data_IF_171435787773
#
_entry.id   IF_171435787773
#
_cell.length_a   1.000
_cell.length_b   1.000
_cell.length_c   1.000
_cell.angle_alpha   90.00
_cell.angle_beta   90.00
_cell.angle_gamma   90.00
#
_symmetry.space_group_name_H-M   'P 1'
#
loop_
_entity.id
_entity.type
_entity.pdbx_description
1 polymer ?
#
# COMPACT_ATOMS: atom_id res chain seq x y z
N UNK A 1 -4.69 2.12 -27.33
CA UNK A 1 -5.34 0.76 -27.13
C UNK A 1 -6.91 1.15 -26.16
N UNK A 2 -7.00 1.99 -25.59
CA UNK A 2 -8.81 2.38 -24.45
C UNK A 2 -9.33 2.72 -25.45
N UNK A 3 -8.61 3.65 -26.42
CA UNK A 3 -9.74 4.88 -27.02
C UNK A 3 -10.45 3.64 -28.26
N UNK A 4 -9.73 2.88 -28.91
CA UNK A 4 -10.33 1.99 -29.48
C UNK A 4 -11.40 1.19 -29.14
N UNK A 5 -11.37 1.08 -27.62
CA UNK A 5 -12.74 0.05 -27.36
C UNK A 5 -13.36 1.15 -26.45
N UNK A 6 -13.58 2.32 -26.75
CA UNK A 6 -14.49 3.46 -25.94
C UNK A 6 -14.10 3.51 -24.57
N UNK A 7 -12.98 3.46 -24.07
CA UNK A 7 -12.95 3.84 -22.35
C UNK A 7 -11.40 4.73 -22.45
N UNK A 8 -11.84 5.09 -21.65
CA UNK A 8 -10.94 5.97 -20.56
C UNK A 8 -10.12 6.00 -19.47
N UNK A 9 -8.69 5.87 -19.14
CA UNK A 9 -8.51 5.88 -18.09
C UNK A 9 -8.82 7.33 -17.04
N UNK A 10 -8.74 7.32 -15.67
CA UNK A 10 -8.48 8.90 -15.00
C UNK A 10 -7.54 9.69 -15.49
N UNK A 11 -6.39 9.52 -15.87
CA UNK A 11 -5.97 10.67 -16.69
C UNK A 11 -6.15 11.03 -17.65
N UNK A 12 -6.75 9.97 -18.35
CA UNK A 12 -7.41 10.63 -20.27
C UNK A 12 -8.76 11.58 -19.35
N UNK A 13 -9.82 11.40 -18.48
CA UNK A 13 -10.83 12.29 -18.05
C UNK A 13 -10.08 13.29 -17.71
N UNK A 14 -8.90 13.51 -17.58
CA UNK A 14 -8.47 14.91 -16.71
C UNK A 14 -8.03 15.70 -18.27
N UNK A 15 -6.80 15.15 -18.62
CA UNK A 15 -6.38 15.14 -19.98
C UNK A 15 -7.45 16.17 -21.27
N UNK A 16 -8.47 15.49 -21.12
CA UNK A 16 -9.85 15.38 -22.40
C UNK A 16 -10.13 16.55 -21.63
N UNK A 17 -10.70 16.74 -20.63
CA UNK A 17 -11.20 18.15 -19.59
C UNK A 17 -10.65 18.89 -19.76
N UNK A 18 -9.53 19.01 -19.84
CA UNK A 18 -8.60 20.35 -19.90
C UNK A 18 -8.42 20.74 -21.51
N UNK A 19 -8.09 19.80 -22.29
CA UNK A 19 -8.22 20.05 -23.69
C UNK A 19 -9.73 20.93 -24.49
N UNK A 20 -10.53 20.11 -23.84
CA UNK A 20 -11.87 20.68 -23.80
C UNK A 20 -12.06 21.88 -23.75
N UNK A 21 -11.45 22.80 -22.31
CA UNK A 21 -11.29 23.62 -21.73
C UNK A 21 -10.38 24.84 -22.62
N UNK A 22 -9.35 24.41 -22.98
CA UNK A 22 -8.43 24.94 -23.85
C UNK A 22 -8.48 25.26 -24.98
N UNK A 23 -9.67 24.53 -26.24
CA UNK A 23 -9.94 24.58 -27.08
C UNK A 23 -10.91 24.95 -27.42
N UNK A 24 -12.15 25.30 -26.51
CA UNK A 24 -13.34 25.52 -26.75
C UNK A 24 -13.61 26.97 -26.04
N UNK A 25 -13.88 28.18 -26.56
CA UNK A 25 -13.84 29.66 -25.55
C UNK A 25 -15.23 29.15 -24.72
N UNK A 26 -16.12 29.09 -25.28
CA UNK A 26 -17.60 28.98 -25.32
C UNK A 26 -17.72 28.15 -23.97
N UNK A 27 -17.61 26.52 -23.99
CA UNK A 27 -17.71 25.65 -22.86
C UNK A 27 -16.46 26.36 -21.66
N UNK A 28 -15.36 26.74 -22.33
CA UNK A 28 -15.02 27.64 -20.80
C UNK A 28 -15.49 28.42 -20.51
N UNK A 29 -16.30 29.80 -21.25
CA UNK A 29 -17.17 30.65 -20.61
C UNK A 29 -18.36 30.18 -19.83
N UNK A 30 -18.96 28.54 -19.82
CA UNK A 30 -20.36 28.73 -19.50
C UNK A 30 -19.50 27.81 -18.31
N UNK A 31 -18.29 26.91 -18.07
CA UNK A 31 -18.11 26.52 -17.10
C UNK A 31 -17.23 27.58 -15.92
N UNK A 32 -16.68 28.76 -16.35
CA UNK A 32 -16.41 29.86 -15.08
C UNK A 32 -18.21 30.41 -14.97
N UNK A 33 -19.29 31.04 -15.58
CA UNK A 33 -20.11 31.14 -14.72
C UNK A 33 -20.79 29.96 -13.97
N UNK A 34 -20.94 28.71 -13.81
CA UNK A 34 -20.92 27.81 -13.17
C UNK A 34 -20.04 28.10 -11.51
N UNK A 35 -19.39 27.57 -12.13
CA UNK A 35 -17.69 28.04 -11.02
C UNK A 35 -17.46 29.24 -10.69
N UNK A 36 -18.11 29.57 -10.06
CA UNK A 36 -17.70 31.22 -9.90
C UNK A 36 -17.05 31.48 -8.74
N UNK A 37 -16.85 30.84 -7.87
CA UNK A 37 -15.82 30.04 -6.38
C UNK A 37 -15.21 28.51 -6.70
N UNK A 38 -13.73 29.12 -6.94
CA UNK A 38 -13.29 27.88 -6.54
C UNK A 38 -12.65 27.66 -5.46
N UNK A 39 -13.04 26.50 -4.65
CA UNK A 39 -11.75 26.31 -3.77
C UNK A 39 -10.74 24.99 -3.95
N UNK A 40 -9.60 25.33 -3.47
CA UNK A 40 -9.24 23.69 -3.85
C UNK A 40 -8.58 23.69 -2.49
N UNK A 41 -8.61 22.50 -1.79
CA UNK A 41 -7.97 21.69 -0.56
C UNK A 41 -6.90 20.71 -1.15
N UNK A 42 -5.93 20.46 -0.44
CA UNK A 42 -4.76 20.43 -0.28
C UNK A 42 -4.09 20.28 -1.90
N UNK A 43 -3.57 21.44 -2.12
CA UNK A 43 -3.16 22.14 -3.23
C UNK A 43 -1.95 21.65 -3.51
N UNK A 44 -0.83 21.27 -2.51
CA UNK A 44 0.68 20.96 -2.42
C UNK A 44 0.73 19.35 -2.85
N UNK A 45 -0.64 18.74 -3.55
CA UNK A 45 -0.68 17.47 -4.11
C UNK A 45 -1.59 17.39 -5.37
N UNK A 46 -1.50 18.53 -5.83
CA UNK A 46 -1.83 18.91 -7.12
C UNK A 46 -0.88 18.73 -8.45
N UNK A 47 -1.52 18.06 -9.81
CA UNK A 47 -0.46 17.96 -10.02
C UNK A 47 -0.25 19.10 -11.21
N UNK A 48 0.72 19.05 -12.18
CA UNK A 48 0.69 20.20 -13.50
C UNK A 48 -0.52 20.26 -14.61
N UNK A 49 -0.89 18.66 -14.78
CA UNK A 49 -2.03 19.08 -15.02
C UNK A 49 -3.47 20.01 -14.32
N UNK A 50 -3.60 19.38 -13.30
CA UNK A 50 -4.78 19.68 -12.16
C UNK A 50 -4.45 21.49 -11.78
N UNK A 51 -2.92 21.63 -11.82
CA UNK A 51 -3.23 22.96 -11.81
C UNK A 51 -2.88 23.95 -12.99
N UNK A 52 -2.71 23.47 -14.36
CA UNK A 52 -3.13 24.15 -15.48
C UNK A 52 -5.01 24.26 -15.01
N UNK A 53 -5.73 23.18 -15.00
CA UNK A 53 -6.98 22.93 -15.19
C UNK A 53 -7.71 24.14 -14.30
N UNK A 54 -6.85 24.29 -12.71
CA UNK A 54 -7.24 25.17 -12.02
C UNK A 54 -6.86 26.40 -12.13
N UNK A 55 -6.29 27.01 -13.43
CA UNK A 55 -5.79 28.14 -13.79
C UNK A 55 -6.83 28.39 -15.05
N UNK A 56 -7.08 27.53 -15.67
CA UNK A 56 -8.07 27.67 -16.45
C UNK A 56 -9.42 28.62 -16.01
N UNK A 57 -9.81 27.62 -15.21
CA UNK A 57 -10.74 27.73 -14.59
C UNK A 57 -11.11 29.19 -13.56
N UNK A 58 -10.05 29.59 -12.99
CA UNK A 58 -9.85 30.89 -12.23
C UNK A 58 -10.19 32.04 -13.05
N UNK A 59 -9.17 32.26 -14.34
CA UNK A 59 -9.06 33.13 -15.35
C UNK A 59 -8.56 34.43 -14.50
N UNK A 60 -8.35 35.72 -15.53
CA UNK A 60 -7.94 36.57 -14.53
C UNK A 60 -8.53 37.37 -13.23
N UNK A 61 -9.90 37.06 -13.56
CA UNK A 61 -10.79 37.75 -12.38
C UNK A 61 -10.88 37.01 -10.75
N UNK A 62 -9.57 36.09 -10.59
CA UNK A 62 -9.59 34.98 -10.22
C UNK A 62 -10.26 34.75 -8.65
N UNK A 63 -11.67 34.36 -8.46
CA UNK A 63 -12.18 34.04 -6.86
C UNK A 63 -11.70 32.69 -6.71
N UNK A 64 -10.14 32.44 -6.42
CA UNK A 64 -9.97 31.20 -6.41
C UNK A 64 -9.04 31.26 -4.50
N UNK A 65 -9.81 30.40 -3.91
CA UNK A 65 -8.79 29.72 -2.82
C UNK A 65 -8.52 28.50 -2.71
N UNK A 66 -6.99 28.87 -2.17
CA UNK A 66 -6.15 27.15 -2.23
C UNK A 66 -5.69 27.05 -0.91
N UNK A 67 -6.22 25.97 -0.26
CA UNK A 67 -5.60 25.51 1.01
C UNK A 67 -4.68 24.48 0.71
N UNK A 68 -3.72 24.29 1.87
CA UNK A 68 -3.02 23.16 1.88
C UNK A 68 -1.51 24.14 2.79
N UNK A 69 -0.61 22.40 2.64
CA UNK A 69 0.60 22.73 3.69
C UNK A 69 1.55 21.52 2.68
N UNK A 70 2.44 22.64 2.39
CA UNK A 70 3.78 21.96 1.57
C UNK A 70 4.41 20.86 2.55
N UNK A 71 4.67 21.19 3.84
CA UNK A 71 5.36 20.21 4.87
C UNK A 71 4.37 18.96 4.78
N UNK A 72 3.17 18.74 4.08
CA UNK A 72 2.31 17.59 3.35
C UNK A 72 2.46 17.16 2.30
N UNK A 73 3.07 17.83 1.19
CA UNK A 73 3.26 17.39 -0.05
C UNK A 73 3.94 15.92 -0.12
N UNK A 74 3.70 14.82 -0.14
CA UNK A 74 3.84 13.75 0.00
C UNK A 74 3.45 12.20 -1.40
N UNK A 75 2.60 13.08 -2.62
CA UNK A 75 2.65 12.10 -3.72
C UNK A 75 3.08 12.70 -4.85
N UNK A 76 4.78 13.05 -4.44
CA UNK A 76 5.24 12.96 -6.28
C UNK A 76 5.42 11.88 -6.97
N UNK A 77 5.18 10.71 -6.61
CA UNK A 77 4.96 9.30 -7.17
C UNK A 77 3.52 9.49 -8.18
N UNK A 78 3.26 10.17 -7.96
CA UNK A 78 1.72 10.49 -8.64
C UNK A 78 1.62 11.92 -9.52
N UNK A 79 2.79 12.24 -9.67
CA UNK A 79 2.80 13.53 -10.58
C UNK A 79 2.62 14.75 -9.69
N UNK A 80 2.31 14.80 -8.58
CA UNK A 80 2.09 16.11 -7.60
C UNK A 80 3.37 16.93 -7.24
N UNK A 81 3.57 17.97 -8.04
CA UNK A 81 4.34 19.25 -7.70
C UNK A 81 4.18 20.29 -6.82
N UNK A 82 5.32 19.82 -5.80
CA UNK A 82 5.15 20.93 -4.60
C UNK A 82 5.37 22.30 -4.71
N UNK A 83 5.88 22.86 -6.11
CA UNK A 83 5.86 23.80 -6.41
C UNK A 83 5.02 25.02 -6.89
N UNK A 84 3.93 24.04 -6.79
CA UNK A 84 2.64 24.54 -7.14
C UNK A 84 2.00 25.64 -5.85
N UNK A 85 1.90 24.89 -4.91
CA UNK A 85 1.78 25.79 -3.54
C UNK A 85 2.77 26.98 -3.70
N UNK A 86 3.89 26.48 -3.64
CA UNK A 86 5.21 27.84 -3.44
C UNK A 86 5.21 28.71 -3.95
N UNK A 87 4.54 28.67 -4.78
CA UNK A 87 4.73 29.25 -6.49
C UNK A 87 3.62 30.03 -6.57
N UNK A 88 2.43 29.86 -5.63
CA UNK A 88 1.23 30.24 -5.41
C UNK A 88 1.06 32.23 -5.72
N UNK A 89 1.75 32.42 -4.56
CA UNK A 89 1.86 34.27 -4.75
C UNK A 89 2.45 34.46 -5.76
N UNK A 90 3.54 34.18 -6.51
CA UNK A 90 3.97 34.17 -7.54
C UNK A 90 2.68 34.70 -8.86
N UNK A 91 2.03 33.24 -8.72
CA UNK A 91 0.88 32.71 -9.73
C UNK A 91 -0.12 34.10 -9.72
N UNK A 92 -0.33 34.59 -8.43
CA UNK A 92 -1.41 35.53 -7.93
C UNK A 92 -0.73 36.55 -7.19
N UNK A 93 -0.70 37.74 -7.82
CA UNK A 93 0.14 38.34 -6.33
C UNK A 93 -0.70 39.49 -5.75
N UNK A 94 -1.77 39.20 -6.26
CA UNK A 94 -2.73 39.77 -5.18
C UNK A 94 -3.47 39.11 -4.19
N UNK A 95 -3.03 37.74 -4.39
CA UNK A 95 -3.27 36.60 -3.17
C UNK A 95 -3.08 36.99 -1.86
N UNK A 96 -4.40 36.99 -1.05
CA UNK A 96 -4.19 37.16 0.15
C UNK A 96 -3.68 35.63 1.15
N UNK A 97 -2.58 35.80 1.52
CA UNK A 97 -2.05 34.70 2.59
C UNK A 97 -2.38 34.76 4.31
N UNK A 98 -3.11 33.79 4.43
CA UNK A 98 -3.65 33.39 5.72
C UNK A 98 -2.68 32.37 6.23
N UNK A 99 -2.56 32.48 7.39
CA UNK A 99 -1.44 31.18 8.53
C UNK A 99 -2.25 30.54 8.90
N UNK A 100 -2.80 29.35 9.36
CA UNK A 100 -3.24 28.39 10.15
C UNK A 100 -2.43 27.97 11.47
N UNK A 101 -1.42 28.52 12.01
CA UNK A 101 -0.33 28.03 13.04
C UNK A 101 -0.96 27.39 14.20
N UNK A 102 -2.31 27.72 14.84
CA UNK A 102 -2.52 27.25 15.84
C UNK A 102 -2.83 25.63 15.95
N UNK A 103 -2.37 24.31 16.65
CA UNK A 103 -2.53 23.00 16.18
C UNK A 103 -3.71 22.33 17.45
N UNK A 104 -4.68 22.45 17.60
CA UNK A 104 -5.34 21.78 18.29
C UNK A 104 -5.31 20.15 18.59
N UNK A 105 -4.96 19.75 17.41
CA UNK A 105 -4.77 17.94 17.83
C UNK A 105 -3.76 17.45 18.49
N UNK A 106 -2.52 18.16 18.15
CA UNK A 106 -1.23 17.08 19.21
C UNK A 106 -0.97 17.71 20.35
N UNK A 107 -0.23 17.19 21.21
CA UNK A 107 0.09 18.04 22.57
C UNK A 107 0.96 18.75 22.22
N UNK A 108 2.11 19.59 23.14
CA UNK A 108 3.17 20.69 22.94
C UNK A 108 4.36 19.61 22.93
N UNK A 109 4.39 18.16 23.45
CA UNK A 109 5.65 17.51 23.15
C UNK A 109 5.70 16.70 21.74
N UNK A 110 4.71 16.03 21.08
CA UNK A 110 4.11 15.64 19.82
C UNK A 110 5.25 17.04 18.52
N UNK A 111 4.24 18.27 18.99
CA UNK A 111 4.45 19.35 17.65
C UNK A 111 6.00 20.13 18.37
N UNK A 112 6.64 19.86 19.18
CA UNK A 112 8.36 20.40 19.24
C UNK A 112 9.00 19.68 18.39
N UNK A 113 8.53 18.03 18.66
CA UNK A 113 9.66 16.87 17.68
C UNK A 113 9.10 17.10 16.49
N UNK A 114 7.40 17.60 15.76
CA UNK A 114 7.25 17.49 14.40
C UNK A 114 8.11 18.45 13.63
N UNK A 115 7.92 19.54 14.56
CA UNK A 115 8.69 21.32 14.17
C UNK A 115 10.21 21.21 13.80
N UNK A 116 11.19 20.27 14.98
CA UNK A 116 11.89 19.79 15.09
C UNK A 116 12.79 19.06 13.83
N UNK A 117 11.65 18.34 13.22
CA UNK A 117 11.92 17.46 12.21
C UNK A 117 11.98 18.46 10.49
N UNK A 118 10.71 18.70 10.48
CA UNK A 118 10.70 19.32 9.18
C UNK A 118 11.23 20.41 8.84
N UNK A 119 11.96 21.15 9.91
CA UNK A 119 12.83 22.28 9.54
C UNK A 119 13.83 22.25 9.19
N UNK A 120 14.37 20.83 8.81
CA UNK A 120 15.48 20.50 8.07
C UNK A 120 15.45 20.64 6.69
N UNK A 121 14.02 20.62 6.05
CA UNK A 121 13.88 21.05 4.51
C UNK A 121 13.95 22.00 4.20
N UNK A 122 14.58 22.26 3.12
CA UNK A 122 14.53 23.57 1.87
C UNK A 122 13.39 23.58 1.59
N UNK A 123 12.99 23.09 0.86
CA UNK A 123 11.38 23.44 -0.26
C UNK A 123 9.98 23.46 0.94
N UNK A 124 10.18 25.15 1.52
CA UNK A 124 9.04 24.76 2.08
C UNK A 124 8.30 26.20 2.37
N UNK A 125 7.33 26.77 3.20
CA UNK A 125 7.17 27.64 3.34
C UNK A 125 7.03 27.93 5.28
N UNK A 126 8.32 29.08 5.75
CA UNK A 126 8.41 29.20 6.85
C UNK A 126 6.87 29.28 7.61
N UNK A 127 6.63 28.18 8.53
CA UNK A 127 6.04 28.16 9.71
C UNK A 127 6.02 27.34 10.59
N UNK A 128 5.42 27.34 12.01
CA UNK A 128 5.63 26.89 13.21
C UNK A 128 4.40 26.44 13.46
N UNK A 129 3.88 25.29 13.52
CA UNK A 129 2.89 24.73 14.72
C UNK A 129 2.86 24.97 16.16
N UNK A 130 2.12 25.88 16.26
CA UNK A 130 2.04 26.48 17.83
C UNK A 130 0.64 25.74 18.83
N UNK A 131 1.27 24.35 19.52
CA UNK A 131 -0.17 23.57 20.63
C UNK A 131 -0.61 24.60 21.37
N UNK A 132 -1.83 24.43 20.92
CA UNK A 132 -3.22 24.80 22.25
C UNK A 132 -3.12 23.96 23.03
N UNK A 133 -2.69 22.54 22.99
CA UNK A 133 -2.87 21.48 23.80
C UNK A 133 -1.30 21.77 24.83
N UNK A 134 -1.12 22.53 25.94
CA UNK A 134 0.11 22.12 26.59
C UNK A 134 1.16 21.25 27.37
N UNK A 135 1.82 20.56 27.60
CA UNK A 135 2.84 19.93 27.96
C UNK A 135 2.62 18.57 26.53
N UNK A 136 2.22 17.33 27.72
CA UNK A 136 1.86 16.00 27.06
C UNK A 136 3.35 14.89 26.78
N UNK A 137 2.66 13.80 27.35
CA UNK A 137 4.39 12.22 27.63
C UNK A 137 5.00 12.79 26.51
N UNK A 138 6.65 12.78 26.72
CA UNK A 138 7.60 12.79 25.73
C UNK A 138 7.53 11.66 24.56
N UNK A 139 7.89 12.47 23.38
CA UNK A 139 7.83 11.02 22.37
C UNK A 139 8.71 9.77 23.00
N UNK A 140 8.57 8.75 22.92
CA UNK A 140 9.25 7.34 23.42
C UNK A 140 9.88 6.86 21.51
N UNK A 141 10.99 6.15 22.07
CA UNK A 141 12.15 5.58 21.49
C UNK A 141 12.24 4.26 21.75
N UNK A 142 11.69 3.52 21.06
CA UNK A 142 12.22 1.92 20.83
C UNK A 142 12.98 1.52 20.37
N UNK A 143 14.36 1.00 20.77
CA UNK A 143 15.45 -0.01 19.83
C UNK A 143 15.13 -0.90 19.88
N UNK A 144 14.46 -2.26 19.01
CA UNK A 144 14.34 -3.32 18.71
C UNK A 144 15.53 -4.16 18.77
N UNK A 145 16.09 -5.44 19.07
CA UNK A 145 16.83 -6.05 18.16
C UNK A 145 16.74 -6.71 16.61
N UNK A 146 15.48 -7.15 16.53
CA UNK A 146 14.51 -7.32 15.26
C UNK A 146 13.32 -7.06 14.73
N UNK A 147 13.17 -7.16 13.49
CA UNK A 147 11.93 -6.80 13.28
C UNK A 147 10.80 -7.74 14.03
N UNK A 148 10.68 -8.70 15.01
CA UNK A 148 10.00 -9.42 15.63
C UNK A 148 10.19 -8.51 17.08
N UNK A 149 10.83 -8.53 17.33
CA UNK A 149 10.65 -8.04 18.76
C UNK A 149 10.22 -6.36 19.00
N UNK A 150 10.23 -5.89 17.90
CA UNK A 150 9.45 -4.49 17.48
C UNK A 150 8.04 -4.77 17.19
N UNK A 151 7.86 -5.66 16.50
CA UNK A 151 6.29 -5.59 16.73
C UNK A 151 5.88 -6.95 17.55
N UNK A 152 6.30 -7.52 18.57
CA UNK A 152 6.41 -7.63 19.86
C UNK A 152 5.66 -6.37 21.06
N UNK A 153 6.82 -5.53 20.92
CA UNK A 153 6.84 -4.50 21.71
C UNK A 153 5.76 -3.81 21.54
N UNK A 154 5.50 -3.25 20.44
CA UNK A 154 3.79 -2.81 19.98
C UNK A 154 2.68 -3.24 20.78
N UNK A 155 2.77 -4.74 20.17
CA UNK A 155 1.50 -5.21 20.96
C UNK A 155 1.40 -5.53 22.54
N UNK A 156 2.85 -5.79 23.02
CA UNK A 156 2.59 -5.25 24.33
C UNK A 156 2.02 -4.20 25.00
N UNK A 157 2.77 -3.40 24.14
CA UNK A 157 2.43 -1.50 24.57
C UNK A 157 0.74 -1.29 24.71
N UNK A 158 0.35 -1.95 23.21
CA UNK A 158 -1.02 -1.68 23.23
C UNK A 158 -1.80 -2.54 24.50
N UNK A 159 -1.36 -3.86 24.07
CA UNK A 159 -2.33 -4.63 25.57
C UNK A 159 -2.06 -3.85 27.05
N UNK A 160 -0.87 -3.40 26.78
CA UNK A 160 -0.71 -2.60 28.58
C UNK A 160 -2.14 -1.32 28.82
N UNK A 161 -2.04 -0.50 27.62
CA UNK A 161 -2.36 0.71 27.70
C UNK A 161 -4.44 0.18 27.36
N UNK A 162 -4.71 -0.80 26.97
CA UNK A 162 -5.66 -1.14 27.25
C UNK A 162 -6.61 -0.78 25.80
N UNK A 163 -8.06 -1.23 25.97
CA UNK A 163 -9.00 -1.12 25.27
C UNK A 163 -9.62 0.77 25.60
N UNK A 164 -9.85 1.12 24.58
CA UNK A 164 -10.82 0.77 23.51
C UNK A 164 -9.96 0.70 22.21
N UNK A 165 -9.90 -0.34 21.46
CA UNK A 165 -8.67 -0.54 20.42
C UNK A 165 -8.97 0.49 19.44
N UNK A 166 -9.89 1.23 18.87
CA UNK A 166 -9.47 2.43 17.70
C UNK A 166 -8.82 3.64 18.26
N UNK A 167 -8.67 3.43 19.40
CA UNK A 167 -7.39 4.79 20.08
C UNK A 167 -6.11 4.64 19.31
N UNK A 168 -5.84 3.70 18.66
CA UNK A 168 -4.42 2.94 18.28
C UNK A 168 -4.39 2.74 16.78
N UNK A 169 -3.31 3.57 16.45
CA UNK A 169 -2.98 3.22 15.22
C UNK A 169 -1.26 2.67 15.20
N UNK A 170 -0.93 2.04 14.21
CA UNK A 170 0.33 1.60 13.69
C UNK A 170 0.68 2.17 12.49
N UNK A 171 1.77 2.53 12.11
CA UNK A 171 2.51 3.59 10.81
C UNK A 171 3.50 2.94 10.70
N UNK A 172 3.19 2.38 9.05
CA UNK A 172 4.63 2.11 8.37
C UNK A 172 4.78 2.26 7.26
N UNK A 173 6.04 2.23 6.80
CA UNK A 173 6.69 3.10 5.37
C UNK A 173 6.11 2.28 4.28
N UNK A 174 6.50 0.92 4.51
CA UNK A 174 5.76 -0.34 2.94
C UNK A 174 4.96 -1.54 3.70
N UNK A 175 3.84 -1.77 2.86
CA UNK A 175 3.05 -2.83 2.95
C UNK A 175 3.53 -4.07 3.77
N UNK A 176 4.64 -4.73 3.33
CA UNK A 176 5.04 -5.91 4.10
C UNK A 176 5.24 -6.08 5.60
N UNK A 177 5.77 -4.39 6.16
CA UNK A 177 5.70 -4.47 7.32
C UNK A 177 4.40 -4.53 8.37
N UNK A 178 3.42 -4.79 7.28
CA UNK A 178 1.91 -5.25 8.67
C UNK A 178 1.96 -6.67 8.53
N UNK A 179 2.84 -7.55 8.39
CA UNK A 179 2.06 -8.67 8.72
C UNK A 179 2.63 -9.35 10.17
N UNK A 180 4.20 -8.77 10.74
CA UNK A 180 4.42 -9.03 11.86
C UNK A 180 3.57 -8.49 12.81
N UNK A 181 3.49 -7.52 12.68
CA UNK A 181 2.31 -6.60 13.42
C UNK A 181 0.96 -7.08 13.45
N UNK A 182 0.32 -7.81 12.20
CA UNK A 182 -0.87 -8.60 12.34
C UNK A 182 -0.36 -9.76 13.36
N UNK A 183 0.24 -10.48 13.03
CA UNK A 183 0.72 -11.59 14.05
C UNK A 183 0.82 -11.22 15.49
N UNK A 184 1.71 -10.59 15.35
CA UNK A 184 1.82 -9.90 16.80
C UNK A 184 0.80 -9.54 17.99
N UNK A 185 -0.55 -8.75 17.31
CA UNK A 185 -1.50 -7.91 17.96
C UNK A 185 -2.67 -9.71 17.71
N UNK A 186 -2.79 -10.22 16.44
CA UNK A 186 -3.13 -11.56 16.88
C UNK A 186 -2.90 -12.74 17.92
N UNK A 187 -1.79 -12.66 18.20
CA UNK A 187 -1.06 -13.60 19.13
C UNK A 187 -1.65 -13.19 20.39
N UNK A 188 -1.68 -11.88 20.65
CA UNK A 188 -2.61 -11.34 22.10
C UNK A 188 -4.03 -11.68 22.07
N UNK A 189 -4.63 -11.37 21.18
CA UNK A 189 -5.93 -11.37 21.05
C UNK A 189 -6.51 -9.63 20.64
N UNK A 190 -5.73 -9.06 20.31
CA UNK A 190 -5.80 -7.42 19.97
C UNK A 190 -6.50 -7.66 18.44
N UNK A 191 -8.10 -7.13 17.91
CA UNK A 191 -8.57 -6.92 16.79
C UNK A 191 -7.89 -5.95 16.40
N UNK A 192 -7.11 -6.16 15.29
CA UNK A 192 -6.50 -5.03 14.03
C UNK A 192 -7.62 -5.30 12.48
N UNK A 193 -7.05 -4.23 12.03
CA UNK A 193 -7.80 -3.72 10.81
C UNK A 193 -6.43 -2.94 9.94
N UNK A 194 -6.02 -3.39 8.54
CA UNK A 194 -5.40 -2.52 7.67
C UNK A 194 -6.34 -1.52 6.77
N UNK A 195 -5.84 -0.74 7.16
CA UNK A 195 -7.00 0.85 6.50
C UNK A 195 -6.33 0.97 4.78
N UNK A 196 -7.06 0.98 3.97
CA UNK A 196 -6.12 1.20 2.71
C UNK A 196 -5.71 0.19 1.57
N UNK A 197 -6.57 -0.99 2.38
CA UNK A 197 -5.48 -2.12 1.74
C UNK A 197 -6.49 -3.64 2.59
N UNK A 198 -5.59 -4.72 2.19
CA UNK A 198 -6.15 -6.00 2.78
C UNK A 198 -4.62 -6.65 3.80
N UNK A 199 -5.61 -7.02 4.44
CA UNK A 199 -4.32 -8.25 5.53
C UNK A 199 -2.99 -8.85 4.54
N UNK A 200 -2.19 -8.58 5.01
CA UNK A 200 -1.09 -9.25 4.29
C UNK A 200 -1.20 -10.54 3.41
N UNK A 201 -1.98 -11.62 4.03
CA UNK A 201 -2.21 -13.08 3.05
C UNK A 201 -3.81 -13.45 2.41
N UNK A 202 -4.34 -12.01 2.60
CA UNK A 202 -5.02 -11.58 1.38
C UNK A 202 -4.94 -10.94 0.31
N UNK A 203 -3.85 -10.01 -0.35
CA UNK A 203 -2.66 -9.69 -0.93
C UNK A 203 -3.12 -10.88 -2.06
N UNK A 204 -2.95 -10.21 -3.50
CA UNK A 204 -3.18 -10.75 -5.03
C UNK A 204 -2.09 -11.66 -5.09
N UNK A 205 -0.86 -10.95 -4.54
CA UNK A 205 0.33 -11.79 -5.32
C UNK A 205 0.61 -13.05 -4.14
N UNK A 206 0.31 -12.50 -2.89
CA UNK A 206 0.34 -13.68 -1.57
C UNK A 206 -0.58 -14.67 -1.96
N UNK A 207 -1.71 -14.41 -2.29
CA UNK A 207 -2.99 -15.27 -2.61
C UNK A 207 -3.12 -16.36 -3.94
N UNK A 208 -2.14 -15.74 -4.78
CA UNK A 208 -1.56 -16.60 -5.80
C UNK A 208 -0.40 -17.86 -5.64
N UNK A 209 0.60 -17.23 -4.63
CA UNK A 209 1.33 -18.08 -4.21
C UNK A 209 1.18 -18.99 -3.43
N UNK A 210 0.31 -18.60 -2.70
CA UNK A 210 -0.51 -19.55 -1.64
C UNK A 210 -1.42 -20.62 -2.27
N UNK A 211 -2.00 -20.30 -3.53
CA UNK A 211 -3.16 -21.43 -4.55
C UNK A 211 -1.90 -22.09 -4.97
N UNK A 212 -0.60 -21.75 -5.27
CA UNK A 212 0.05 -23.04 -5.69
C UNK A 212 0.47 -23.98 -5.18
N UNK A 213 0.70 -23.35 -3.86
CA UNK A 213 1.31 -24.05 -2.66
C UNK A 213 0.00 -25.21 -1.75
N UNK A 214 -1.34 -24.86 -1.84
CA UNK A 214 -1.93 -25.74 -1.88
C UNK A 214 -2.52 -26.43 -2.91
N UNK A 215 -2.63 -26.18 -4.07
CA UNK A 215 -2.94 -27.16 -5.49
C UNK A 215 -1.67 -27.74 -4.95
N UNK A 216 -0.16 -28.03 -4.97
CA UNK A 216 0.57 -28.79 -4.78
C UNK A 216 1.07 -29.82 -3.87
N UNK A 217 -0.36 -29.38 -2.44
CA UNK A 217 0.13 -30.13 -1.14
C UNK A 217 -1.96 -30.62 -1.83
N UNK A 218 -2.63 -30.72 -2.36
CA UNK A 218 -4.03 -31.17 -2.70
C UNK A 218 -4.59 -30.84 -4.48
N UNK A 219 -3.93 -31.65 -5.21
CA UNK A 219 -4.51 -31.20 -6.59
C UNK A 219 -6.25 -31.35 -6.80
N UNK A 220 -6.65 -31.58 -5.34
CA UNK A 220 -8.21 -31.29 -5.83
C UNK A 220 -9.00 -30.26 -5.22
N UNK A 221 -7.94 -29.11 -4.73
CA UNK A 221 -8.72 -27.66 -4.86
C UNK A 221 -8.44 -27.03 -5.99
N UNK A 222 -9.96 -27.23 -6.69
CA UNK A 222 -10.31 -26.56 -7.68
C UNK A 222 -10.56 -25.04 -7.67
N UNK A 223 -10.80 -24.21 -6.23
CA UNK A 223 -10.16 -23.05 -5.78
C UNK A 223 -9.27 -22.57 -6.51
N UNK A 224 -7.82 -22.90 -5.64
CA UNK A 224 -6.56 -22.59 -5.73
C UNK A 224 -6.34 -23.08 -7.58
N UNK A 225 -6.70 -24.27 -8.21
CA UNK A 225 -6.46 -24.30 -9.53
C UNK A 225 -6.87 -23.35 -10.75
N UNK A 226 -8.21 -23.11 -10.44
CA UNK A 226 -8.79 -22.19 -10.96
C UNK A 226 -8.25 -20.52 -10.87
N UNK A 227 -7.68 -20.15 -9.83
CA UNK A 227 -6.49 -19.21 -9.52
C UNK A 227 -5.54 -19.66 -10.08
N UNK A 228 -4.97 -20.25 -10.43
CA UNK A 228 -3.10 -20.37 -10.62
C UNK A 228 -3.25 -20.57 -12.22
N UNK A 229 -4.42 -21.53 -12.81
CA UNK A 229 -4.28 -21.96 -13.79
C UNK A 229 -3.78 -20.80 -15.31
N UNK A 230 -3.85 -19.90 -14.97
CA UNK A 230 -3.31 -18.82 -16.10
C UNK A 230 -2.62 -17.52 -15.22
N UNK A 231 -2.06 -17.41 -14.33
CA UNK A 231 -1.58 -16.47 -13.60
C UNK A 231 -0.27 -17.16 -13.42
N UNK A 232 1.50 -16.79 -13.15
CA UNK A 232 1.13 -15.87 -14.68
C UNK A 232 0.12 -15.84 -16.20
N UNK A 233 0.04 -15.04 -16.94
CA UNK A 233 -0.70 -15.31 -18.07
C UNK A 233 0.33 -16.95 -19.08
N UNK A 234 -0.62 -17.80 -19.43
CA UNK A 234 0.23 -19.14 -20.11
C UNK A 234 -0.53 -19.34 -21.49
N UNK A 235 -1.49 -18.22 -21.93
CA UNK A 235 -2.47 -18.80 -23.09
C UNK A 235 -3.88 -19.53 -22.59
N UNK A 236 -3.62 -19.97 -21.39
CA UNK A 236 -4.77 -20.88 -21.04
C UNK A 236 -6.39 -19.79 -20.63
N UNK A 237 -6.93 -19.60 -21.70
CA UNK A 237 -8.16 -18.55 -21.04
C UNK A 237 -9.49 -19.38 -21.02
N UNK A 238 -10.39 -18.03 -20.81
CA UNK A 238 -11.52 -19.07 -20.42
C UNK A 238 -12.21 -20.04 -21.51
N UNK A 239 -12.36 -20.12 -22.42
CA UNK A 239 -12.64 -21.14 -23.37
C UNK A 239 -11.91 -22.42 -23.43
N UNK A 240 -10.70 -22.76 -23.09
CA UNK A 240 -9.99 -23.68 -23.09
C UNK A 240 -10.43 -24.34 -21.47
N UNK A 241 -10.47 -23.24 -20.69
CA UNK A 241 -10.90 -23.86 -19.01
C UNK A 241 -12.68 -24.34 -19.31
N UNK A 242 -13.76 -24.03 -19.79
CA UNK A 242 -14.31 -24.41 -19.93
C UNK A 242 -14.98 -25.70 -20.80
N UNK A 243 -14.12 -25.86 -21.74
CA UNK A 243 -14.02 -27.21 -22.23
C UNK A 243 -13.02 -28.17 -21.12
N UNK A 244 -12.13 -27.86 -20.63
CA UNK A 244 -11.93 -28.90 -19.42
C UNK A 244 -12.77 -29.22 -18.54
N UNK A 245 -13.55 -27.87 -18.12
CA UNK A 245 -14.40 -28.08 -17.01
C UNK A 245 -15.73 -29.32 -17.72
N UNK A 246 -16.28 -29.25 -18.95
CA UNK A 246 -17.24 -30.02 -20.04
C UNK A 246 -16.62 -31.60 -19.90
N UNK A 247 -15.29 -31.36 -20.45
CA UNK A 247 -14.90 -33.04 -20.59
C UNK A 247 -14.31 -33.40 -18.89
N UNK A 248 -14.42 -33.00 -17.66
CA UNK A 248 -14.53 -33.18 -16.05
C UNK A 248 -15.69 -33.63 -15.98
N UNK A 249 -17.18 -32.74 -16.76
CA UNK A 249 -18.45 -33.17 -16.33
C UNK A 249 -18.53 -34.67 -17.17
N UNK A 250 -18.39 -35.03 -18.08
CA UNK A 250 -18.28 -35.90 -19.37
C UNK A 250 -17.49 -37.13 -18.98
N UNK A 251 -16.66 -37.42 -18.54
CA UNK A 251 -15.59 -38.33 -17.99
C UNK A 251 -16.22 -38.60 -16.48
N UNK A 252 -16.92 -37.24 -15.76
CA UNK A 252 -16.92 -37.69 -14.13
C UNK A 252 -15.62 -38.11 -13.82
N UNK A 253 -14.77 -36.86 -14.07
CA UNK A 253 -13.59 -36.61 -13.37
C UNK A 253 -12.77 -35.49 -12.57
N UNK A 254 -12.44 -35.34 -11.04
CA UNK A 254 -11.79 -34.38 -10.63
C UNK A 254 -11.43 -33.41 -12.28
N UNK A 255 -11.49 -31.63 -11.50
CA UNK A 255 -10.88 -30.84 -12.22
C UNK A 255 -9.18 -30.86 -12.54
N UNK A 256 -8.59 -31.41 -11.80
CA UNK A 256 -6.88 -31.62 -12.14
C UNK A 256 -7.26 -32.80 -12.93
N UNK A 257 -7.66 -33.87 -12.96
CA UNK A 257 -7.90 -35.18 -13.64
C UNK A 257 -8.04 -34.61 -14.87
N UNK A 258 -9.24 -34.04 -15.06
CA UNK A 258 -9.84 -33.02 -16.21
C UNK A 258 -8.74 -32.87 -17.40
N UNK A 259 -8.37 -31.63 -16.60
CA UNK A 259 -6.87 -31.36 -16.93
C UNK A 259 -5.79 -31.65 -17.76
N UNK A 260 -4.99 -33.05 -16.55
CA UNK A 260 -4.54 -33.95 -17.16
C UNK A 260 -4.75 -34.54 -18.63
N UNK A 261 -6.03 -34.85 -18.77
CA UNK A 261 -6.48 -35.66 -19.46
C UNK A 261 -6.82 -35.04 -21.30
N UNK A 262 -6.94 -33.42 -20.58
CA UNK A 262 -7.30 -32.16 -21.81
C UNK A 262 -5.85 -32.45 -22.11
N UNK A 263 -4.78 -32.44 -21.46
CA UNK A 263 -3.17 -31.51 -21.36
C UNK A 263 -2.38 -32.94 -22.69
N UNK A 264 -3.55 -34.25 -22.62
CA UNK A 264 -3.21 -35.42 -23.59
C UNK A 264 -3.51 -35.15 -24.94
N UNK A 265 -4.89 -35.17 -24.80
CA UNK A 265 -5.50 -34.79 -25.97
C UNK A 265 -6.37 -33.62 -26.94
N UNK A 266 -6.27 -32.57 -26.26
CA UNK A 266 -6.60 -31.27 -26.98
C UNK A 266 -5.80 -31.49 -28.00
N UNK A 267 -5.96 -30.68 -29.29
CA UNK A 267 -4.83 -29.68 -29.82
C UNK A 267 -4.78 -28.47 -29.52
N UNK A 268 -3.09 -28.76 -29.42
CA UNK A 268 -2.39 -27.31 -29.31
C UNK A 268 -2.51 -27.00 -27.59
N UNK A 269 -2.00 -28.05 -27.34
CA UNK A 269 -2.46 -28.46 -25.08
C UNK A 269 -1.34 -28.01 -25.01
N UNK A 270 -0.08 -27.83 -25.86
CA UNK A 270 1.06 -27.11 -25.01
C UNK A 270 1.07 -26.41 -23.86
N UNK A 271 0.13 -25.73 -23.47
CA UNK A 271 0.14 -24.50 -22.62
C UNK A 271 -0.33 -25.43 -21.15
N UNK A 272 -1.29 -26.16 -21.18
CA UNK A 272 -1.87 -27.16 -20.42
C UNK A 272 -0.97 -28.38 -19.88
N UNK A 273 0.07 -28.92 -20.76
CA UNK A 273 1.18 -29.56 -20.15
C UNK A 273 2.06 -28.86 -19.83
N UNK A 274 2.79 -27.71 -19.90
CA UNK A 274 3.53 -27.39 -19.11
C UNK A 274 3.08 -26.95 -17.80
N UNK A 275 2.18 -26.34 -18.07
CA UNK A 275 1.21 -25.76 -16.47
C UNK A 275 0.92 -27.40 -15.86
N UNK A 276 0.80 -28.78 -15.82
CA UNK A 276 0.47 -29.78 -15.39
C UNK A 276 1.82 -30.19 -15.12
N UNK A 277 3.15 -30.51 -15.97
CA UNK A 277 4.21 -30.41 -15.55
C UNK A 277 4.88 -29.56 -14.30
N UNK A 278 4.44 -28.52 -14.47
CA UNK A 278 4.85 -27.16 -13.57
C UNK A 278 4.66 -27.94 -12.20
N UNK A 279 2.94 -28.22 -11.93
CA UNK A 279 2.20 -28.27 -10.56
C UNK A 279 2.83 -29.74 -10.30
N UNK A 280 3.26 -30.65 -10.96
CA UNK A 280 3.53 -32.33 -10.84
C UNK A 280 5.36 -32.15 -10.03
N UNK A 281 5.88 -30.73 -10.55
CA UNK A 281 7.09 -31.20 -10.37
C UNK A 281 6.94 -29.89 -8.82
N UNK A 282 6.67 -29.28 -8.77
CA UNK A 282 5.63 -28.49 -7.22
C UNK A 282 5.36 -29.42 -6.55
N UNK A 283 4.74 -30.51 -6.79
CA UNK A 283 4.46 -31.79 -5.64
C UNK A 283 5.65 -32.47 -5.14
N UNK A 284 6.82 -32.82 -5.98
CA UNK A 284 8.15 -33.45 -5.27
C UNK A 284 8.84 -32.66 -4.10
N UNK A 285 8.44 -31.05 -4.69
CA UNK A 285 8.90 -30.28 -3.41
C UNK A 285 7.88 -30.30 -2.22
N UNK A 286 6.83 -30.86 -1.96
CA UNK A 286 6.38 -30.02 -1.19
C UNK A 286 6.44 -30.72 0.62
N UNK A 287 7.50 -31.99 0.88
CA UNK A 287 8.00 -32.47 1.22
C UNK A 287 9.30 -31.38 2.46
N UNK A 288 9.69 -30.61 1.59
CA UNK A 288 11.09 -30.12 1.65
C UNK A 288 10.49 -28.35 2.69
N UNK A 289 11.76 -27.37 2.48
CA UNK A 289 11.51 -26.34 3.34
C UNK A 289 10.86 -25.50 2.45
N UNK A 290 9.84 -24.50 3.13
CA UNK A 290 8.46 -24.01 2.32
C UNK A 290 9.68 -22.78 1.78
N UNK A 291 10.20 -22.09 2.02
CA UNK A 291 11.27 -21.43 1.14
C UNK A 291 11.59 -22.20 -0.05
N UNK A 292 12.28 -22.90 0.06
CA UNK A 292 12.52 -23.65 -1.02
C UNK A 292 11.88 -24.05 -2.19
N UNK A 293 10.41 -24.54 -2.06
CA UNK A 293 9.32 -24.03 -2.34
C UNK A 293 9.28 -23.01 -3.09
N UNK A 294 9.07 -21.82 -2.11
CA UNK A 294 8.26 -20.38 -2.93
C UNK A 294 9.41 -20.37 -3.81
N UNK A 295 11.29 -20.31 -3.50
CA UNK A 295 11.84 -19.90 -4.42
C UNK A 295 11.93 -20.26 -5.83
N UNK A 296 11.95 -21.79 -5.76
CA UNK A 296 11.54 -23.18 -7.17
C UNK A 296 9.95 -22.22 -7.86
N UNK A 297 9.29 -22.23 -7.49
CA UNK A 297 7.86 -21.41 -7.89
C UNK A 297 7.97 -20.13 -8.80
N UNK A 298 8.94 -19.00 -7.87
CA UNK A 298 9.20 -18.03 -8.44
C UNK A 298 9.90 -18.05 -9.47
N UNK A 299 10.98 -18.85 -9.69
CA UNK A 299 11.82 -19.26 -10.81
C UNK A 299 11.37 -19.72 -11.56
N UNK A 300 10.14 -20.72 -11.79
CA UNK A 300 9.62 -21.35 -12.67
C UNK A 300 8.47 -20.60 -13.18
N UNK A 301 8.21 -19.86 -12.66
CA UNK A 301 6.86 -19.06 -13.18
C UNK A 301 7.28 -17.91 -13.60
N UNK A 302 8.92 -17.45 -13.35
CA UNK A 302 8.94 -15.85 -13.73
C UNK A 302 7.96 -14.88 -13.40
N UNK A 303 7.50 -15.37 -12.20
CA UNK A 303 6.99 -14.81 -11.53
C UNK A 303 6.91 -13.27 -11.07
N UNK A 304 8.45 -12.88 -10.73
CA UNK A 304 9.02 -11.35 -10.47
C UNK A 304 8.78 -10.56 -12.05
N UNK A 305 8.87 -11.00 -13.06
CA UNK A 305 8.95 -10.29 -14.07
C UNK A 305 6.98 -9.93 -14.54
N UNK A 306 6.65 -10.96 -14.00
CA UNK A 306 5.36 -10.91 -14.37
C UNK A 306 4.81 -10.03 -13.45
N UNK A 307 4.80 -9.51 -12.38
CA UNK A 307 4.34 -8.35 -11.49
C UNK A 307 4.81 -6.68 -12.29
N UNK A 308 6.08 -6.84 -12.64
CA UNK A 308 6.63 -5.82 -13.50
C UNK A 308 6.21 -5.63 -14.39
N UNK A 309 5.28 -6.89 -15.49
CA UNK A 309 4.78 -6.12 -16.75
C UNK A 309 2.95 -5.98 -15.96
N UNK A 310 2.86 -6.93 -15.18
CA UNK A 310 1.03 -6.62 -14.91
C UNK A 310 0.51 -5.45 -14.32
N UNK A 311 2.10 -5.28 -12.64
CA UNK A 311 1.52 -3.87 -12.30
C UNK A 311 2.70 -2.64 -12.26
N UNK A 312 3.05 -2.11 -13.22
CA UNK A 312 4.35 -1.63 -12.85
C UNK A 312 4.47 0.03 -12.22
N UNK A 313 2.99 -0.20 -12.35
CA UNK A 313 3.03 1.18 -10.85
C UNK A 313 3.69 0.76 -9.53
N UNK A 314 2.82 -0.64 -9.28
CA UNK A 314 3.05 -0.81 -7.99
C UNK A 314 3.95 -2.34 -7.60
N UNK A 315 4.84 -2.39 -9.13
CA UNK A 315 5.57 -3.42 -8.88
C UNK A 315 6.45 -3.94 -7.53
N UNK A 316 7.46 -2.86 -7.22
CA UNK A 316 8.19 -3.24 -6.12
C UNK A 316 7.46 -3.26 -4.90
N UNK A 317 6.43 -2.68 -4.76
CA UNK A 317 5.81 -2.82 -3.30
C UNK A 317 5.45 -4.46 -2.89
N UNK A 318 5.12 -5.21 -4.15
CA UNK A 318 4.14 -6.87 -4.63
C UNK A 318 5.43 -7.49 -4.28
N UNK A 319 6.55 -6.81 -4.65
CA UNK A 319 7.95 -7.87 -5.39
C UNK A 319 8.23 -7.94 -3.38
N UNK A 320 8.10 -6.48 -2.48
CA UNK A 320 8.80 -6.76 -1.41
C UNK A 320 7.18 -7.75 -0.49
N UNK A 321 6.14 -7.53 -1.07
CA UNK A 321 4.93 -8.15 -0.57
C UNK A 321 5.72 -9.95 -0.54
N UNK A 322 5.74 -10.34 -1.91
CA UNK A 322 6.37 -11.49 -2.30
C UNK A 322 8.02 -11.99 -1.39
N UNK A 323 8.47 -11.14 -0.92
CA UNK A 323 9.99 -11.42 -0.17
C UNK A 323 9.21 -11.99 0.91
N UNK A 324 8.46 -10.48 1.61
CA UNK A 324 8.01 -10.66 3.06
C UNK A 324 7.60 -12.37 3.17
N UNK A 325 6.80 -12.66 2.34
CA UNK A 325 6.06 -14.00 1.95
C UNK A 325 7.20 -15.49 2.29
N UNK A 326 8.56 -15.35 1.67
CA UNK A 326 9.61 -16.11 1.41
C UNK A 326 10.51 -16.43 2.92
N UNK A 327 10.55 -14.84 3.58
CA UNK A 327 10.87 -15.03 4.90
C UNK A 327 9.64 -15.08 5.90
N UNK A 328 8.36 -15.17 6.00
CA UNK A 328 7.64 -16.23 6.24
C UNK A 328 7.77 -17.80 5.88
N UNK A 329 7.48 -18.21 5.08
CA UNK A 329 7.91 -19.49 4.81
C UNK A 329 9.16 -19.86 5.51
N UNK A 330 10.47 -19.58 5.72
CA UNK A 330 11.83 -19.95 6.19
C UNK A 330 11.49 -19.81 7.83
N UNK A 331 10.73 -19.26 8.24
CA UNK A 331 10.35 -19.96 9.79
C UNK A 331 9.10 -21.07 10.17
N UNK A 332 8.86 -21.81 8.86
CA UNK A 332 8.25 -22.74 8.97
C UNK A 332 9.00 -24.32 8.36
N UNK A 333 8.70 -25.16 9.04
CA UNK A 333 9.37 -26.75 9.43
C UNK A 333 9.27 -27.06 7.20
N UNK A 334 7.85 -27.35 7.00
CA UNK A 334 7.73 -27.23 5.89
C UNK A 334 6.43 -26.21 4.86
N UNK A 335 5.95 -27.12 4.25
CA UNK A 335 4.95 -26.36 3.52
C UNK A 335 3.84 -26.48 4.00
N UNK A 336 3.76 -27.70 5.12
CA UNK A 336 1.93 -27.69 5.62
C UNK A 336 1.89 -27.00 6.47
N UNK A 337 3.21 -27.08 7.97
CA UNK A 337 2.76 -26.21 9.07
C UNK A 337 3.03 -24.55 8.10
N UNK A 338 3.48 -24.16 7.19
CA UNK A 338 3.30 -22.67 6.47
C UNK A 338 1.88 -22.11 6.65
N UNK A 339 1.21 -23.38 5.96
CA UNK A 339 0.02 -23.16 5.61
C UNK A 339 -1.08 -22.98 6.62
N UNK A 340 -0.45 -24.07 7.72
CA UNK A 340 -1.19 -24.12 8.89
C UNK A 340 -0.95 -22.71 9.92
N UNK A 341 0.08 -21.94 9.66
CA UNK A 341 -0.07 -20.85 10.40
C UNK A 341 -0.66 -20.09 9.86
N UNK A 342 -0.52 -19.60 8.32
CA UNK A 342 -1.48 -18.99 7.57
C UNK A 342 -3.11 -18.62 8.00
N UNK A 343 -3.54 -20.24 8.17
CA UNK A 343 -4.90 -20.23 8.38
C UNK A 343 -5.01 -19.74 9.69
N UNK A 344 -4.23 -19.76 10.68
CA UNK A 344 -4.73 -19.44 11.90
C UNK A 344 -4.39 -18.37 12.47
N UNK A 345 -3.79 -17.07 11.36
CA UNK A 345 -3.55 -15.85 11.29
C UNK A 345 -5.01 -15.57 10.64
N UNK A 346 -5.38 -15.79 9.87
CA UNK A 346 -6.46 -15.46 9.04
C UNK A 346 -7.85 -15.67 9.60
N UNK A 347 -7.66 -16.52 10.86
CA UNK A 347 -8.80 -16.55 11.29
C UNK A 347 -8.57 -15.62 12.78
N UNK A 348 -7.86 -15.46 13.25
CA UNK A 348 -7.88 -14.04 13.81
C UNK A 348 -7.82 -13.08 13.50
N UNK A 349 -8.51 -12.87 12.45
CA UNK A 349 -8.98 -11.28 11.75
C UNK A 349 -10.18 -11.15 11.88
N UNK A 350 -10.94 -12.83 12.02
CA UNK A 350 -12.61 -12.26 12.01
C UNK A 350 -12.98 -11.83 12.94
N UNK A 351 -13.80 -10.78 13.07
CA UNK A 351 -14.64 -9.99 13.78
C UNK A 351 -15.34 -10.33 15.53
N UNK A 352 -14.45 -10.79 16.59
CA UNK A 352 -14.87 -10.79 17.78
C UNK A 352 -15.76 -9.27 17.58
N UNK A 353 -16.84 -9.46 18.49
CA UNK A 353 -17.74 -7.90 18.70
C UNK A 353 -16.74 -7.22 19.71
N UNK A 354 -15.60 -6.51 19.46
CA UNK A 354 -14.78 -6.14 20.53
C UNK A 354 -15.20 -4.78 20.11
N UNK A 355 -14.74 -3.84 21.19
CA UNK A 355 -14.81 -2.56 20.90
C UNK A 355 -14.03 -1.59 19.99
N UNK A 356 -13.93 -1.46 18.79
CA UNK A 356 -13.15 -0.90 18.00
C UNK A 356 -11.99 -2.07 17.41
N UNK A 357 -10.71 -1.33 16.93
CA UNK A 357 -9.76 -2.10 16.06
C UNK A 357 -8.70 -1.16 16.26
N UNK A 358 -7.74 -1.92 16.66
CA UNK A 358 -5.71 -1.05 16.34
C UNK A 358 -5.67 -0.97 14.64
N UNK A 359 -6.03 0.36 14.30
CA UNK A 359 -5.46 0.86 12.17
C UNK A 359 -4.70 0.44 12.35
N UNK A 360 -3.80 -0.47 11.36
CA UNK A 360 -2.50 -0.99 10.79
C UNK A 360 -2.76 -0.11 9.41
N UNK A 361 -1.59 1.03 9.07
CA UNK A 361 -1.59 1.30 7.95
C UNK A 361 -0.45 2.09 7.21
N UNK A 362 -0.13 2.39 6.06
CA UNK A 362 1.11 2.56 5.25
C UNK A 362 1.09 4.33 6.10
N UNK A 363 2.11 4.99 5.94
CA UNK A 363 2.08 6.65 6.30
C UNK A 363 1.26 7.34 5.52
N UNK A 364 1.12 7.05 4.23
CA UNK A 364 0.40 7.90 2.81
C UNK A 364 -1.18 7.39 3.52
N UNK A 365 -1.36 6.28 3.92
CA UNK A 365 -3.02 6.29 3.75
C UNK A 365 -3.50 6.75 5.33
N UNK A 366 -2.32 7.37 6.35
CA UNK A 366 -2.40 8.31 7.64
C UNK A 366 -2.66 9.71 7.06
N UNK A 367 -2.34 9.94 5.70
CA UNK A 367 -2.89 11.57 5.87
C UNK A 367 -4.41 11.81 5.94
N UNK A 368 -4.83 12.69 6.64
CA UNK A 368 -6.08 13.16 6.75
C UNK A 368 -6.80 12.77 8.18
N UNK A 369 -5.95 11.47 8.70
CA UNK A 369 -6.56 10.80 9.58
C UNK A 369 -5.80 11.39 10.95
N UNK A 370 -6.30 11.43 12.34
CA UNK A 370 -5.71 11.33 13.67
C UNK A 370 -6.21 10.13 14.67
N UNK A 371 -5.02 9.79 15.48
CA UNK A 371 -5.58 8.79 17.00
C UNK A 371 -5.08 9.43 17.86
N UNK A 372 -5.75 8.87 18.96
CA UNK A 372 -5.07 9.41 20.06
C UNK A 372 -3.81 8.82 20.36
N UNK A 373 -3.20 7.50 20.21
CA UNK A 373 -1.99 7.20 20.28
C UNK A 373 -1.84 6.16 18.97
N UNK A 374 -0.57 6.66 18.48
CA UNK A 374 0.23 6.30 17.30
C UNK A 374 2.00 5.81 17.77
N UNK A 375 2.07 4.56 16.66
CA UNK A 375 2.83 3.86 16.97
C UNK A 375 3.42 3.68 15.51
N UNK A 376 4.65 4.62 15.79
CA UNK A 376 5.70 5.27 13.86
C UNK A 376 6.55 3.60 14.09
N UNK A 377 6.24 2.65 13.38
CA UNK A 377 7.68 1.70 13.15
C UNK A 377 8.19 1.67 11.51
N UNK A 378 9.39 0.85 12.34
CA UNK A 378 10.60 0.76 10.91
C UNK A 378 11.44 2.01 10.99
N UNK A 379 11.67 3.16 11.92
CA UNK A 379 12.01 4.59 11.60
C UNK A 379 13.77 4.39 11.44
N UNK A 380 14.48 3.55 10.14
CA UNK A 380 16.22 3.36 10.07
C UNK A 380 16.07 3.60 8.42
N UNK A 381 17.29 3.52 8.52
CA UNK A 381 17.77 3.71 7.14
C UNK A 381 17.54 3.02 5.59
N UNK A 382 16.76 2.98 5.02
CA UNK A 382 16.88 1.94 3.90
C UNK A 382 15.49 1.59 3.97
N UNK A 383 14.48 1.89 4.94
CA UNK A 383 12.90 1.86 4.99
C UNK A 383 12.31 3.54 5.50
N UNK A 384 12.76 3.84 6.75
CA UNK A 384 12.30 5.47 6.69
C UNK A 384 13.43 5.90 7.05
N UNK A 385 13.81 6.92 6.03
CA UNK A 385 13.38 7.17 4.47
C UNK A 385 14.23 5.82 4.02
N UNK A 386 13.11 5.61 2.62
CA UNK A 386 13.35 4.81 1.95
C UNK A 386 14.62 4.32 0.93
N UNK A 387 14.75 3.43 0.81
CA UNK A 387 16.18 3.18 -0.06
C UNK A 387 16.00 3.80 -1.63
N UNK A 388 15.10 4.06 -1.97
CA UNK A 388 14.65 4.56 -3.29
C UNK A 388 14.51 5.86 -3.32
N UNK A 389 14.37 6.32 -1.81
CA UNK A 389 14.09 7.77 -2.51
C UNK A 389 15.17 8.52 -1.91
N UNK A 390 16.24 8.24 -1.01
CA UNK A 390 17.49 8.87 -0.58
C UNK A 390 18.39 9.23 -1.84
N UNK A 391 18.42 8.97 -2.79
CA UNK A 391 19.05 9.16 -3.85
C UNK A 391 19.12 10.37 -4.26
N UNK A 392 18.04 11.09 -3.97
CA UNK A 392 18.35 12.94 -4.58
C UNK A 392 17.31 13.63 -3.25
N UNK A 393 18.03 15.03 -3.58
CA UNK A 393 17.71 15.60 -2.43
C UNK A 393 15.99 15.84 -2.06
N UNK A 394 15.38 15.95 -3.06
CA UNK A 394 13.74 16.06 -3.39
C UNK A 394 13.54 14.70 -2.59
N UNK A 395 13.81 13.89 -2.83
CA UNK A 395 13.09 12.48 -2.16
C UNK A 395 13.30 12.61 -1.17
N UNK A 396 14.65 13.05 -0.20
CA UNK A 396 14.83 12.97 0.62
C UNK A 396 14.19 13.66 2.11
N UNK A 397 14.04 15.32 1.28
CA UNK A 397 12.95 15.96 1.76
C UNK A 397 11.32 15.40 1.35
N UNK A 398 11.15 14.54 1.04
CA UNK A 398 9.81 14.00 0.61
C UNK A 398 9.25 12.96 1.92
N UNK A 399 10.60 12.12 2.23
CA UNK A 399 10.32 11.16 3.15
C UNK A 399 10.65 11.88 4.39
N UNK A 400 10.91 13.03 4.70
CA UNK A 400 10.82 13.60 5.79
C UNK A 400 9.36 14.36 5.79
N UNK A 401 9.03 14.99 4.70
CA UNK A 401 7.47 15.58 4.97
C UNK A 401 6.64 14.07 5.48
N UNK A 402 6.87 13.06 5.25
CA UNK A 402 6.00 11.85 5.03
C UNK A 402 6.04 11.33 6.77
N UNK A 403 7.42 11.27 7.18
CA UNK A 403 7.80 10.85 8.51
C UNK A 403 6.95 12.28 9.63
N UNK A 404 7.10 13.41 8.52
CA UNK A 404 6.40 14.47 9.41
C UNK A 404 4.59 14.36 9.86
N UNK A 405 4.31 13.70 8.58
CA UNK A 405 2.81 13.62 8.01
C UNK A 405 2.36 12.54 9.59
N UNK A 406 3.45 11.28 9.12
CA UNK A 406 2.84 10.43 10.49
C UNK A 406 3.21 11.07 12.13
N UNK A 407 3.94 11.54 11.82
CA UNK A 407 4.76 12.08 13.49
C UNK A 407 2.80 13.30 14.00
N UNK A 408 2.33 13.58 13.13
CA UNK A 408 0.99 15.04 13.34
C UNK A 408 0.15 14.40 13.60
N UNK A 409 -0.08 12.76 13.16
CA UNK A 409 -1.10 12.31 13.29
C UNK A 409 -1.91 11.40 14.55
N UNK A 410 -0.14 11.81 15.77
CA UNK A 410 -0.36 11.82 16.72
C UNK A 410 -1.07 12.92 17.60
N UNK A 411 -2.68 12.67 18.55
CA UNK A 411 -2.85 13.56 19.05
C UNK A 411 -2.82 13.55 21.00
N UNK A 412 -2.16 12.31 21.23
CA UNK A 412 -1.69 11.87 22.35
C UNK A 412 0.02 12.06 23.13
N UNK A 413 0.19 10.55 22.27
CA UNK A 413 0.93 9.83 22.54
C UNK A 413 1.72 9.64 21.00
N UNK A 414 2.97 9.38 21.09
CA UNK A 414 3.72 9.51 19.76
C UNK A 414 4.71 8.43 20.63
N UNK A 415 5.12 7.07 20.02
CA UNK A 415 5.76 5.93 20.11
C UNK A 415 6.57 5.62 18.97
N UNK A 416 8.07 5.81 18.58
CA UNK A 416 8.72 5.45 17.74
C UNK A 416 9.55 4.22 17.80
N UNK A 417 10.04 3.49 16.61
CA UNK A 417 10.66 2.24 16.41
C UNK A 417 11.47 1.64 15.68
N UNK A 418 12.76 1.40 15.90
CA UNK A 418 13.33 0.91 14.53
C UNK A 418 14.06 -0.28 15.40
N UNK A 419 14.60 -1.58 14.33
CA UNK A 419 15.25 -3.08 14.21
C UNK A 419 16.94 -2.30 14.40
N UNK A 420 17.68 -3.17 14.77
CA UNK A 420 19.04 -3.27 15.03
C UNK A 420 19.25 -3.99 13.24
N UNK A 421 18.79 -5.08 13.59
CA UNK A 421 18.82 -5.92 12.28
C UNK A 421 17.51 -6.19 12.03
N UNK A 422 17.20 -5.83 10.68
CA UNK A 422 16.07 -6.11 9.85
C UNK A 422 16.53 -6.88 8.16
N UNK A 423 16.25 -8.35 8.14
CA UNK A 423 16.17 -8.53 6.61
C UNK A 423 15.89 -7.78 5.67
N UNK A 424 16.41 -6.64 4.49
CA UNK A 424 15.58 -5.68 4.05
C UNK A 424 15.90 -6.86 2.66
N UNK A 425 15.47 -6.54 1.75
CA UNK A 425 15.65 -7.19 0.40
C UNK A 425 16.67 -6.35 -0.45
N UNK A 426 17.58 -6.64 -1.61
CA UNK A 426 18.79 -5.92 -1.69
C UNK A 426 19.72 -7.30 -1.73
#
# INVERSE_FOLDING_TARGET
>A
ALKAQGALDFGDILLYALRLLEEDEEVLRLVRKRARFIHVDEYQDTSPVQYRFTRLLAGEEANLMAVGDPDQGIYSFRAADIKNILDFTRDYPEARVYRLEENYRSTEAILRFANAVIVKNALRLEKALRPVKRGGEPVRLYRAEDAREEARFVAEEIARLGPPWDRYAVLYRTNAQSRLLEQALAGRGIPARVVGGVGFFERAEVKDLLAYARLALNPLDAVSLKRVLNTPPRGIGPATWARVQLLAQEKGLPPWEALKEAARTFPRAEPLRHFVALVEELQDLVFGPAEAFFRHLLEATDYPAYLREAYPEDAEDRLENVEELLRAAKEAEDLQDFLDRVALTAKAEEPAEAEGRVALMTLHNAKGLEFPVVFLVGVEEGLLPHRNSVSTLEGLEEERRLFYVGITRAQERLYLSHAEEREVYG
#
